data_IF_752035974250
#
_entry.id   IF_752035974250
#
_cell.length_a   1.000
_cell.length_b   1.000
_cell.length_c   1.000
_cell.angle_alpha   90.00
_cell.angle_beta   90.00
_cell.angle_gamma   90.00
#
_symmetry.space_group_name_H-M   'P 1'
#
loop_
_entity.id
_entity.type
_entity.pdbx_description
1 polymer ?
#
# COMPACT_ATOMS: atom_id res chain seq x y z
N UNK A 1 -73.95 -34.81 -4.31
CA UNK A 1 -73.48 -33.17 -3.18
C UNK A 1 -71.71 -33.42 -3.46
N UNK A 2 -71.15 -32.91 -3.71
CA UNK A 2 -70.05 -32.18 -4.15
C UNK A 2 -69.35 -31.12 -3.52
N UNK A 3 -68.83 -31.28 -2.07
CA UNK A 3 -68.09 -30.34 -1.48
C UNK A 3 -66.51 -29.69 -2.50
N UNK A 4 -66.88 -28.23 -2.90
CA UNK A 4 -66.11 -27.39 -3.99
C UNK A 4 -65.32 -27.26 -2.49
N UNK A 5 -63.69 -27.06 -2.18
CA UNK A 5 -62.73 -26.52 -1.62
C UNK A 5 -62.05 -25.64 -2.20
N UNK A 6 -62.03 -24.64 -1.40
CA UNK A 6 -61.61 -23.09 -2.61
C UNK A 6 -60.07 -23.04 -1.46
N UNK A 7 -59.05 -23.29 -2.14
CA UNK A 7 -57.79 -23.12 -1.65
C UNK A 7 -57.54 -21.70 -1.91
N UNK A 8 -56.81 -21.11 -0.67
CA UNK A 8 -56.17 -19.71 -0.59
C UNK A 8 -55.13 -19.85 -1.01
N UNK A 9 -54.58 -19.22 -2.12
CA UNK A 9 -52.85 -19.02 -2.16
C UNK A 9 -52.74 -17.64 -1.71
N UNK A 10 -52.10 -17.52 -0.25
CA UNK A 10 -51.18 -16.35 -0.29
C UNK A 10 -49.74 -15.95 -1.19
N UNK A 11 -49.95 -15.40 -1.59
CA UNK A 11 -49.05 -14.94 -2.71
C UNK A 11 -48.08 -13.97 -1.52
N UNK A 12 -46.62 -14.65 -1.05
CA UNK A 12 -46.01 -13.62 -0.64
C UNK A 12 -44.82 -12.71 -1.28
N UNK A 13 -44.91 -11.68 -1.57
CA UNK A 13 -44.23 -11.16 -2.17
C UNK A 13 -42.53 -10.60 -1.86
N UNK A 14 -42.14 -11.70 -1.73
CA UNK A 14 -40.86 -11.19 -0.79
C UNK A 14 -39.99 -10.24 -1.85
N UNK A 15 -39.46 -8.95 -1.28
CA UNK A 15 -38.89 -8.30 -1.53
C UNK A 15 -37.34 -8.96 -1.27
N UNK A 16 -36.54 -9.62 -2.12
CA UNK A 16 -34.88 -10.16 -2.35
C UNK A 16 -34.68 -8.47 -2.48
N UNK A 17 -33.47 -7.71 -1.14
CA UNK A 17 -32.24 -6.88 -1.65
C UNK A 17 -31.95 -7.48 -1.82
N UNK A 18 -30.94 -7.22 -3.10
CA UNK A 18 -30.19 -7.03 -4.12
C UNK A 18 -28.84 -6.67 -3.32
N UNK A 19 -28.27 -7.35 -2.53
CA UNK A 19 -27.23 -6.44 -2.25
C UNK A 19 -26.33 -6.98 -3.16
N UNK A 20 -25.97 -5.53 -3.71
CA UNK A 20 -24.86 -5.51 -5.36
C UNK A 20 -23.27 -6.13 -4.44
N UNK A 21 -23.53 -7.27 -4.65
CA UNK A 21 -22.46 -8.32 -4.50
C UNK A 21 -21.03 -7.11 -5.63
N UNK A 22 -20.25 -6.89 -4.96
CA UNK A 22 -19.18 -5.96 -5.83
C UNK A 22 -18.20 -6.83 -6.46
N UNK A 23 -18.62 -6.87 -7.76
CA UNK A 23 -17.78 -8.17 -8.48
C UNK A 23 -15.95 -8.07 -8.57
N UNK A 24 -16.02 -8.97 -7.59
CA UNK A 24 -14.78 -9.58 -7.54
C UNK A 24 -13.57 -10.15 -9.00
N UNK A 25 -12.58 -9.28 -9.51
CA UNK A 25 -12.42 -8.89 -10.77
C UNK A 25 -11.53 -10.80 -10.51
N UNK A 26 -12.09 -11.48 -12.03
CA UNK A 26 -12.07 -12.89 -11.87
C UNK A 26 -10.72 -13.12 -12.11
N UNK A 27 -9.48 -12.26 -12.35
CA UNK A 27 -8.16 -12.48 -12.06
C UNK A 27 -7.87 -12.42 -10.94
N UNK A 28 -8.34 -12.18 -9.73
CA UNK A 28 -7.83 -12.56 -8.15
C UNK A 28 -8.47 -13.69 -7.47
N UNK A 29 -7.90 -14.15 -6.75
CA UNK A 29 -8.03 -15.63 -6.43
C UNK A 29 -8.03 -14.87 -4.84
N UNK A 30 -9.46 -14.78 -4.05
CA UNK A 30 -9.22 -14.64 -2.66
C UNK A 30 -8.61 -15.44 -1.84
N UNK A 31 -7.72 -15.24 -0.66
CA UNK A 31 -6.99 -16.09 -0.18
C UNK A 31 -8.33 -16.89 0.59
N UNK A 32 -8.26 -18.12 0.72
CA UNK A 32 -8.45 -18.91 1.96
C UNK A 32 -8.49 -18.92 3.06
N UNK A 33 -9.64 -18.52 3.65
CA UNK A 33 -9.95 -18.68 5.41
C UNK A 33 -8.96 -19.52 6.19
N UNK A 34 -7.90 -19.73 6.90
CA UNK A 34 -8.16 -20.76 7.58
C UNK A 34 -6.94 -20.97 8.07
N UNK A 35 -5.68 -20.26 7.02
CA UNK A 35 -4.44 -21.37 7.60
C UNK A 35 -3.19 -20.35 8.72
N UNK A 36 -4.05 -18.73 9.11
CA UNK A 36 -2.91 -17.83 9.43
C UNK A 36 -4.22 -17.43 10.72
N UNK A 37 -2.68 -17.53 11.88
CA UNK A 37 -3.37 -16.70 13.22
C UNK A 37 -4.14 -15.61 12.62
N UNK A 38 -5.28 -14.92 13.37
CA UNK A 38 -6.22 -13.55 12.80
C UNK A 38 -4.82 -12.59 13.52
N UNK A 39 -4.05 -11.82 12.24
CA UNK A 39 -3.83 -10.60 12.58
C UNK A 39 -4.61 -9.66 13.02
N UNK A 40 -4.34 -9.16 14.77
CA UNK A 40 -5.51 -8.24 15.27
C UNK A 40 -5.53 -7.12 13.96
N UNK A 41 -6.38 -6.20 14.19
CA UNK A 41 -6.85 -5.08 14.10
C UNK A 41 -5.51 -4.43 14.23
N UNK A 42 -5.03 -3.29 13.21
CA UNK A 42 -3.92 -2.30 13.29
C UNK A 42 -4.12 -1.40 14.91
N UNK A 43 -3.11 -0.89 16.11
CA UNK A 43 -3.38 0.24 16.14
C UNK A 43 -3.46 1.46 16.15
N UNK A 44 -3.18 1.34 14.86
CA UNK A 44 -2.73 2.47 14.59
C UNK A 44 -3.72 3.00 13.01
N UNK A 45 -4.61 1.88 13.02
CA UNK A 45 -5.41 2.35 11.74
C UNK A 45 -6.65 3.77 12.16
N UNK A 46 -7.09 4.33 11.42
CA UNK A 46 -7.37 5.14 11.99
C UNK A 46 -6.81 6.49 11.96
N UNK A 47 -5.18 6.29 12.38
CA UNK A 47 -4.79 7.53 12.90
C UNK A 47 -4.70 9.23 12.09
N UNK A 48 -5.02 9.43 13.20
CA UNK A 48 -4.83 11.30 12.33
C UNK A 48 -3.30 11.34 12.62
N UNK A 49 -3.06 12.78 11.18
CA UNK A 49 -2.14 13.21 10.87
C UNK A 49 -1.61 13.68 12.51
N UNK A 50 -0.24 13.99 12.63
CA UNK A 50 0.18 14.51 13.73
C UNK A 50 0.85 15.77 13.50
N UNK A 51 0.32 16.91 14.57
CA UNK A 51 0.85 18.58 14.35
C UNK A 51 2.25 18.23 13.40
N UNK A 52 2.18 19.38 12.45
CA UNK A 52 3.24 19.55 11.47
C UNK A 52 3.84 18.05 10.69
N UNK A 53 2.42 17.18 10.33
CA UNK A 53 2.90 16.20 9.43
C UNK A 53 2.00 16.82 8.05
N UNK A 54 2.48 16.82 6.79
CA UNK A 54 2.18 16.89 5.92
C UNK A 54 1.13 15.76 4.95
N UNK A 55 0.10 16.24 4.69
CA UNK A 55 -1.15 15.28 4.73
C UNK A 55 -1.07 14.89 2.67
N UNK A 56 -0.75 13.77 2.48
CA UNK A 56 -0.31 13.28 1.01
C UNK A 56 -1.78 12.74 0.19
N UNK A 57 -2.74 12.35 1.45
CA UNK A 57 -4.05 11.96 0.97
C UNK A 57 -5.00 11.62 1.84
N UNK A 58 -6.06 12.45 2.06
CA UNK A 58 -6.94 12.63 3.28
C UNK A 58 -8.48 12.26 2.40
N UNK A 59 -8.67 11.63 1.46
CA UNK A 59 -9.80 10.74 0.95
C UNK A 59 -10.28 11.90 0.11
N UNK A 60 -9.94 13.16 -0.56
CA UNK A 60 -10.89 13.89 -1.23
C UNK A 60 -10.72 13.96 -2.03
N UNK A 61 -8.93 14.59 -2.82
CA UNK A 61 -8.45 14.54 -3.72
C UNK A 61 -6.57 14.33 -4.16
N UNK A 62 -6.23 14.30 -5.51
CA UNK A 62 -4.78 13.51 -5.23
C UNK A 62 -3.68 14.89 -5.86
N UNK A 63 -4.04 15.48 -5.42
CA UNK A 63 -3.45 17.19 -5.14
C UNK A 63 -2.26 17.30 -4.65
N UNK A 64 -1.96 16.14 -3.96
CA UNK A 64 -0.21 15.97 -3.16
C UNK A 64 0.53 15.19 -4.19
N UNK A 65 0.27 14.46 -5.50
CA UNK A 65 0.55 13.72 -6.43
C UNK A 65 0.30 13.86 -7.64
N UNK A 66 1.27 13.45 -8.40
CA UNK A 66 1.59 13.77 -9.95
C UNK A 66 1.58 12.31 -10.79
N UNK A 67 1.42 12.06 -11.86
CA UNK A 67 1.60 10.70 -12.94
C UNK A 67 3.34 10.75 -12.33
N UNK A 68 3.65 9.64 -13.11
CA UNK A 68 5.44 9.75 -12.98
C UNK A 68 5.23 9.26 -14.48
N UNK A 69 6.54 9.67 -14.87
CA UNK A 69 7.07 10.26 -16.44
C UNK A 69 7.90 8.54 -16.53
N UNK A 70 6.96 7.64 -17.05
CA UNK A 70 7.24 6.65 -17.47
C UNK A 70 8.25 5.93 -17.08
N UNK A 71 9.44 6.01 -17.78
CA UNK A 71 10.84 5.62 -17.37
C UNK A 71 11.99 6.47 -15.75
N UNK A 72 11.14 7.26 -16.19
CA UNK A 72 11.95 8.90 -15.57
C UNK A 72 11.10 8.38 -14.20
N UNK A 73 11.80 8.17 -13.23
CA UNK A 73 10.72 8.17 -11.78
C UNK A 73 10.91 9.36 -11.19
N UNK A 74 11.72 10.09 -11.39
CA UNK A 74 11.88 11.49 -10.75
C UNK A 74 10.83 12.63 -11.38
N UNK A 75 10.49 11.93 -12.40
CA UNK A 75 9.98 13.36 -13.10
C UNK A 75 8.25 13.41 -13.32
N UNK A 76 7.79 14.08 -12.87
CA UNK A 76 6.40 14.54 -13.12
C UNK A 76 6.07 14.60 -14.60
N UNK A 77 4.75 13.79 -14.90
CA UNK A 77 4.01 13.58 -16.45
C UNK A 77 2.57 14.02 -16.34
N UNK A 78 1.76 15.34 -15.97
CA UNK A 78 0.67 15.88 -15.76
C UNK A 78 0.07 14.57 -14.13
N UNK A 79 -1.28 14.93 -14.37
CA UNK A 79 -2.02 14.53 -13.01
C UNK A 79 -1.96 13.32 -12.78
N UNK A 80 -1.82 12.57 -11.31
CA UNK A 80 -2.79 11.25 -11.11
C UNK A 80 -3.86 11.15 -11.20
N UNK A 81 -4.12 9.55 -12.00
CA UNK A 81 -4.97 9.13 -12.60
C UNK A 81 -5.64 8.05 -12.21
N UNK A 82 -5.36 7.75 -11.01
CA UNK A 82 -5.70 6.82 -9.92
C UNK A 82 -7.47 7.00 -9.45
N UNK A 83 -8.23 6.33 -9.38
CA UNK A 83 -9.43 6.51 -9.31
C UNK A 83 -9.77 6.88 -7.54
N UNK A 84 -10.55 7.80 -7.21
CA UNK A 84 -11.19 7.76 -5.87
C UNK A 84 -12.47 7.35 -5.90
N UNK A 85 -12.29 6.38 -4.67
CA UNK A 85 -13.75 5.78 -4.62
C UNK A 85 -14.24 5.36 -3.25
N UNK A 86 -15.28 5.03 -2.93
CA UNK A 86 -16.22 5.62 -1.47
C UNK A 86 -14.95 4.87 -0.75
N UNK A 87 -15.87 5.59 0.86
CA UNK A 87 -14.87 4.67 1.92
C UNK A 87 -13.67 6.14 2.37
N UNK A 88 -13.51 7.37 1.18
CA UNK A 88 -11.93 7.95 1.49
C UNK A 88 -10.91 7.02 1.29
N UNK A 89 -10.88 6.62 0.10
CA UNK A 89 -9.72 5.65 -0.61
C UNK A 89 -9.75 5.91 -1.99
N UNK A 90 -8.66 5.93 -2.18
CA UNK A 90 -8.40 5.71 -4.43
C UNK A 90 -7.44 4.54 -4.30
N UNK A 91 -7.92 4.33 -5.50
CA UNK A 91 -7.86 2.67 -6.42
C UNK A 91 -6.65 3.13 -7.43
N UNK A 92 -6.01 2.17 -7.35
CA UNK A 92 -4.61 1.96 -8.21
C UNK A 92 -5.00 1.27 -9.73
N UNK A 93 -5.16 2.68 -10.88
CA UNK A 93 -5.93 1.87 -12.06
C UNK A 93 -5.15 1.37 -12.59
N UNK A 94 -5.14 0.07 -12.91
CA UNK A 94 -3.97 -0.56 -13.80
C UNK A 94 -3.59 -0.23 -15.24
N UNK A 95 -2.24 0.20 -15.38
CA UNK A 95 -1.88 0.87 -17.01
C UNK A 95 -1.64 2.19 -16.27
N UNK A 96 -2.07 2.86 -15.40
CA UNK A 96 -2.21 4.40 -15.42
C UNK A 96 -0.78 5.09 -15.28
N UNK A 97 0.24 4.69 -14.44
CA UNK A 97 1.28 4.91 -14.43
C UNK A 97 0.94 4.94 -12.64
N UNK A 98 2.54 4.75 -11.87
CA UNK A 98 2.49 4.89 -10.74
C UNK A 98 2.69 6.83 -10.58
N UNK A 99 2.26 7.18 -8.80
CA UNK A 99 1.81 8.51 -8.41
C UNK A 99 3.11 8.84 -7.88
N UNK A 100 3.91 9.91 -7.91
CA UNK A 100 5.11 10.76 -7.04
C UNK A 100 4.37 11.76 -6.40
N UNK A 101 5.13 12.16 -5.49
CA UNK A 101 4.42 13.05 -4.33
C UNK A 101 5.26 13.91 -4.94
N UNK A 102 4.51 15.54 -5.36
CA UNK A 102 5.37 16.67 -5.40
C UNK A 102 6.50 17.08 -4.54
N UNK A 103 6.23 16.81 -3.26
CA UNK A 103 7.00 17.15 -2.28
C UNK A 103 8.36 15.95 -2.30
N UNK A 104 9.42 16.65 -2.21
CA UNK A 104 10.51 15.33 -1.89
C UNK A 104 10.78 15.55 -0.13
N UNK A 105 10.87 14.33 0.17
CA UNK A 105 11.19 14.24 1.73
C UNK A 105 13.01 13.49 1.72
N UNK A 106 13.52 13.67 3.00
CA UNK A 106 14.54 13.35 3.52
C UNK A 106 14.35 11.72 4.57
N UNK A 107 14.76 12.32 5.80
CA UNK A 107 13.95 12.06 6.87
C UNK A 107 12.71 11.46 7.10
N UNK A 108 11.93 10.90 7.33
CA UNK A 108 10.33 10.21 7.88
C UNK A 108 10.16 9.46 8.27
N UNK A 109 8.95 9.86 9.17
CA UNK A 109 7.91 9.18 9.40
C UNK A 109 7.04 9.06 8.48
N UNK A 110 6.09 7.80 7.72
CA UNK A 110 5.36 7.54 7.22
C UNK A 110 4.21 6.74 7.66
N UNK A 111 2.99 7.39 7.61
CA UNK A 111 1.57 6.29 7.85
C UNK A 111 0.91 6.11 6.17
N UNK A 112 0.44 4.78 6.32
CA UNK A 112 -0.61 4.61 5.28
C UNK A 112 -1.43 3.40 5.61
N UNK A 113 -2.66 3.78 4.93
CA UNK A 113 -3.52 2.79 4.78
C UNK A 113 -4.06 1.79 3.65
N UNK A 114 -3.48 0.60 3.72
CA UNK A 114 -4.28 0.23 2.49
C UNK A 114 -4.99 -1.09 2.44
N UNK A 115 -5.68 -1.46 1.27
CA UNK A 115 -6.18 -2.90 1.13
C UNK A 115 -5.79 -3.40 -0.15
N UNK A 116 -5.83 -5.03 -0.16
CA UNK A 116 -5.78 -5.40 -1.37
C UNK A 116 -7.09 -5.74 -1.63
N UNK A 117 -7.11 -6.51 -2.94
CA UNK A 117 -8.43 -6.49 -2.91
C UNK A 117 -8.57 -8.08 -3.75
N UNK A 118 -7.48 -8.97 -3.48
CA UNK A 118 -7.05 -9.98 -3.60
C UNK A 118 -5.90 -10.51 -4.37
N UNK A 119 -5.60 -11.46 -4.37
CA UNK A 119 -4.46 -11.97 -5.39
C UNK A 119 -4.33 -12.36 -6.89
N UNK A 120 -3.61 -12.65 -7.92
CA UNK A 120 -2.48 -11.66 -7.07
C UNK A 120 -2.66 -10.17 -6.77
N UNK A 121 -1.44 -9.71 -5.94
CA UNK A 121 -1.00 -8.21 -5.98
C UNK A 121 -0.09 -8.03 -5.87
N UNK A 122 0.43 -7.02 -6.25
CA UNK A 122 2.31 -6.65 -6.30
C UNK A 122 1.98 -4.95 -6.43
N UNK A 123 2.22 -3.92 -5.23
CA UNK A 123 2.55 -2.53 -5.11
C UNK A 123 3.58 -2.76 -4.41
N UNK A 124 3.87 -1.02 -4.52
CA UNK A 124 4.87 -0.59 -3.24
C UNK A 124 5.37 0.64 -2.93
N UNK A 125 5.25 0.85 -2.06
CA UNK A 125 5.84 2.54 -1.66
C UNK A 125 7.24 3.04 -1.51
N UNK A 126 7.29 3.44 -2.35
CA UNK A 126 8.92 3.85 -2.49
C UNK A 126 9.08 5.51 -1.77
N UNK A 127 10.32 5.10 -1.02
CA UNK A 127 11.20 5.81 -0.59
C UNK A 127 11.97 6.93 -1.34
N UNK A 128 11.84 8.37 -1.79
CA UNK A 128 12.89 8.48 -2.83
C UNK A 128 12.65 8.36 -3.63
N UNK A 129 11.43 7.54 -4.58
CA UNK A 129 10.86 6.66 -5.60
C UNK A 129 12.30 5.39 -5.86
N UNK A 130 13.30 5.18 -4.69
CA UNK A 130 14.04 4.37 -4.81
C UNK A 130 14.12 3.06 -4.00
N UNK A 131 13.18 3.14 -2.29
CA UNK A 131 14.36 2.14 -1.87
C UNK A 131 12.37 1.83 -1.36
N UNK A 132 12.04 0.87 -1.47
CA UNK A 132 10.46 -0.33 -2.18
C UNK A 132 10.45 -0.76 -0.75
N UNK A 133 8.98 -0.76 -0.06
CA UNK A 133 8.08 -1.59 0.61
C UNK A 133 7.64 -2.12 0.13
N UNK A 134 7.51 -3.33 -0.16
CA UNK A 134 6.59 -4.05 -1.09
C UNK A 134 5.27 -4.11 -0.45
N UNK A 135 4.14 -4.56 -1.12
CA UNK A 135 2.70 -5.05 -1.04
C UNK A 135 2.42 -5.76 -1.83
N UNK A 136 2.14 -6.72 -1.29
CA UNK A 136 1.84 -8.07 -1.73
C UNK A 136 0.79 -8.71 -0.90
N UNK A 137 -0.26 -9.48 -1.58
CA UNK A 137 -1.24 -10.28 -1.32
C UNK A 137 -0.67 -11.60 -0.52
N UNK A 138 -0.17 -11.43 0.86
CA UNK A 138 0.55 -12.39 1.49
C UNK A 138 -0.46 -13.23 2.34
N UNK A 139 -1.22 -12.92 2.85
CA UNK A 139 -2.29 -13.43 3.87
C UNK A 139 -2.45 -15.25 3.64
N UNK A 140 -2.15 -15.77 4.54
CA UNK A 140 -2.14 -17.23 4.80
C UNK A 140 -0.98 -18.02 4.05
N UNK A 141 -0.14 -17.42 3.74
CA UNK A 141 1.14 -17.82 2.97
C UNK A 141 2.66 -18.12 3.89
N UNK A 142 2.86 -18.96 3.98
CA UNK A 142 4.09 -18.66 4.52
C UNK A 142 5.22 -18.90 3.49
N UNK A 143 5.18 -18.81 2.12
CA UNK A 143 6.75 -18.53 1.19
C UNK A 143 6.12 -17.51 0.86
N UNK A 144 7.12 -17.54 -0.25
CA UNK A 144 7.56 -16.27 -0.77
C UNK A 144 7.81 -14.98 -0.36
N UNK A 145 7.47 -13.45 -0.68
CA UNK A 145 7.61 -12.27 -0.38
C UNK A 145 6.60 -11.98 0.47
N UNK A 146 7.33 -11.04 1.74
CA UNK A 146 5.52 -11.00 2.04
C UNK A 146 5.73 -9.80 1.88
N UNK A 147 4.19 -9.62 2.47
CA UNK A 147 4.02 -7.93 2.53
C UNK A 147 4.67 -7.29 3.40
N UNK A 148 5.01 -5.68 2.93
CA UNK A 148 6.17 -5.02 3.90
C UNK A 148 7.65 -5.67 3.71
N UNK A 149 8.00 -6.04 2.75
CA UNK A 149 9.42 -6.56 2.68
C UNK A 149 10.08 -5.66 2.13
N UNK A 150 11.19 -5.54 2.31
CA UNK A 150 12.11 -4.33 2.14
C UNK A 150 12.71 -4.90 0.26
N UNK A 151 11.93 -5.50 -0.43
CA UNK A 151 12.22 -5.59 -2.25
C UNK A 151 14.00 -6.43 -2.10
N UNK A 152 14.23 -5.73 -3.01
CA UNK A 152 15.86 -5.80 -3.92
C UNK A 152 16.85 -5.09 -2.85
N UNK A 153 16.22 -3.78 -2.05
CA UNK A 153 17.04 -2.94 -1.42
C UNK A 153 17.61 -3.30 0.10
N UNK A 154 17.87 -4.55 0.25
CA UNK A 154 18.47 -5.09 1.15
C UNK A 154 19.66 -6.25 0.84
N UNK A 155 20.11 -7.04 1.37
CA UNK A 155 21.09 -7.31 1.35
C UNK A 155 20.56 -9.03 1.12
N UNK A 156 20.90 -9.79 0.09
CA UNK A 156 20.24 -11.02 -0.01
C UNK A 156 19.80 -11.90 0.91
N UNK A 157 18.84 -12.44 1.27
CA UNK A 157 18.08 -13.62 2.52
C UNK A 157 18.09 -12.75 3.57
N UNK A 158 18.18 -11.26 3.11
CA UNK A 158 17.26 -10.38 4.30
C UNK A 158 15.59 -10.39 4.22
N UNK A 159 15.03 -10.99 5.06
CA UNK A 159 13.55 -11.15 5.60
C UNK A 159 13.03 -10.47 6.97
N UNK A 160 11.54 -10.40 6.77
CA UNK A 160 10.87 -9.51 8.00
C UNK A 160 11.04 -10.71 8.64
N UNK A 161 10.76 -10.22 9.82
CA UNK A 161 11.02 -10.91 11.42
C UNK A 161 9.52 -11.42 11.06
N UNK A 162 8.72 -11.41 10.94
CA UNK A 162 7.28 -11.98 11.08
C UNK A 162 6.40 -11.59 9.42
N UNK A 163 5.09 -12.22 9.66
CA UNK A 163 4.20 -11.92 8.60
C UNK A 163 3.30 -11.38 9.13
N UNK A 164 2.16 -10.71 8.97
CA UNK A 164 1.74 -9.64 9.84
C UNK A 164 0.35 -9.23 8.86
N UNK A 165 0.23 -9.96 7.58
CA UNK A 165 -0.64 -9.26 6.50
C UNK A 165 -2.15 -9.69 7.22
N UNK A 166 -3.11 -8.89 7.03
CA UNK A 166 -4.28 -9.48 7.28
C UNK A 166 -4.90 -9.66 6.07
N UNK A 167 -6.49 -10.28 5.70
CA UNK A 167 -7.09 -10.99 4.67
C UNK A 167 -7.24 -9.51 3.79
N UNK A 168 -7.57 -9.74 2.27
CA UNK A 168 -7.78 -8.84 1.30
C UNK A 168 -9.33 -8.53 1.42
N UNK A 169 -9.60 -7.31 1.49
CA UNK A 169 -10.78 -6.60 1.60
C UNK A 169 -10.39 -5.86 2.93
N UNK A 170 -9.51 -6.47 3.87
CA UNK A 170 -9.15 -5.68 5.15
C UNK A 170 -8.12 -4.66 5.30
N UNK A 171 -9.04 -3.19 5.38
CA UNK A 171 -7.39 -1.98 5.92
C UNK A 171 -6.59 -2.47 7.13
N UNK A 172 -5.24 -2.47 6.31
CA UNK A 172 -4.03 -2.63 6.53
C UNK A 172 -2.99 -1.21 7.15
N UNK A 173 -2.50 -1.00 7.92
CA UNK A 173 -1.53 -0.20 8.38
C UNK A 173 0.50 -0.75 7.87
N UNK A 174 0.82 0.28 7.10
CA UNK A 174 2.16 0.59 7.09
C UNK A 174 2.22 1.49 7.87
N UNK A 175 3.41 1.46 9.14
CA UNK A 175 4.09 2.78 9.73
C UNK A 175 5.33 2.41 9.52
N UNK A 176 6.16 3.50 8.92
CA UNK A 176 7.16 3.42 8.31
C UNK A 176 8.42 4.44 8.73
N UNK A 177 9.52 4.30 9.42
CA UNK A 177 10.67 5.57 9.42
C UNK A 177 11.93 4.47 8.77
N UNK A 178 11.76 6.25 8.19
CA UNK A 178 12.61 6.21 7.04
C UNK A 178 13.62 6.89 7.33
N UNK A 179 15.18 6.95 7.29
CA UNK A 179 16.62 7.67 7.37
C UNK A 179 17.11 7.30 6.42
N UNK A 180 16.80 8.32 5.39
CA UNK A 180 17.59 9.04 3.96
C UNK A 180 19.47 8.52 4.23
N UNK A 181 19.80 8.21 2.76
CA UNK A 181 20.88 8.65 2.88
C UNK A 181 21.72 9.78 3.45
N UNK A 182 23.14 9.61 3.63
CA UNK A 182 24.42 10.86 3.75
C UNK A 182 24.97 10.77 2.63
N UNK A 183 25.67 12.06 2.81
CA UNK A 183 26.58 12.08 1.47
C UNK A 183 27.75 13.54 2.00
N UNK A 184 28.42 13.55 1.83
CA UNK A 184 29.73 14.66 2.16
C UNK A 184 29.81 15.46 1.14
N UNK A 185 30.75 16.70 1.13
CA UNK A 185 30.92 18.03 0.66
C UNK A 185 30.99 17.59 -1.12
N UNK A 186 31.68 16.65 -1.10
CA UNK A 186 32.08 16.07 -2.38
C UNK A 186 31.01 15.16 -3.32
N UNK A 187 30.14 14.30 -2.53
CA UNK A 187 28.93 13.94 -3.11
C UNK A 187 28.97 12.52 -2.54
N UNK A 188 29.85 11.91 -2.05
CA UNK A 188 30.48 10.31 -1.62
C UNK A 188 29.32 10.25 -0.54
N UNK A 189 28.76 9.19 -1.23
CA UNK A 189 27.49 8.76 0.37
C UNK A 189 28.21 8.07 1.37
N UNK A 190 28.14 8.41 2.39
CA UNK A 190 28.94 8.40 3.86
C UNK A 190 28.08 7.54 4.79
N UNK A 191 26.94 7.67 4.72
CA UNK A 191 25.86 6.63 5.59
C UNK A 191 24.63 6.19 4.72
N UNK A 192 24.00 4.68 4.55
CA UNK A 192 23.21 3.97 3.83
C UNK A 192 21.70 4.58 4.75
N UNK A 193 20.74 4.72 3.89
CA UNK A 193 20.12 4.37 4.15
C UNK A 193 19.05 3.77 5.21
N UNK A 194 18.00 3.88 5.85
CA UNK A 194 17.80 2.69 6.60
C UNK A 194 16.32 2.94 7.02
N UNK A 195 15.44 1.61 6.87
CA UNK A 195 14.03 1.67 7.47
C UNK A 195 14.10 0.42 8.66
N UNK A 196 12.74 1.73 9.82
CA UNK A 196 12.26 0.55 10.55
C UNK A 196 10.74 0.17 9.85
N UNK A 197 10.04 -0.87 9.87
CA UNK A 197 8.84 -1.34 9.31
C UNK A 197 7.87 -1.61 10.16
N UNK A 198 6.66 -1.34 10.23
CA UNK A 198 5.99 -1.92 10.99
C UNK A 198 4.58 -2.34 10.05
N UNK A 199 4.06 -3.22 10.05
CA UNK A 199 2.82 -3.85 9.70
C UNK A 199 2.07 -3.90 10.18
N UNK A 200 0.46 -3.79 10.44
CA UNK A 200 -0.56 -3.46 11.27
C UNK A 200 0.17 -3.73 13.09
N UNK A 201 1.06 -2.83 13.21
CA UNK A 201 1.56 -2.74 14.58
C UNK A 201 2.76 -3.52 14.92
N UNK A 202 3.38 -4.70 14.05
CA UNK A 202 3.66 -5.65 14.49
C UNK A 202 5.36 -4.99 13.64
N UNK A 203 6.57 -4.90 14.40
CA UNK A 203 7.73 -4.45 13.61
C UNK A 203 8.69 -5.55 13.33
N UNK A 204 8.38 -5.18 11.39
CA UNK A 204 8.67 -6.46 10.53
C UNK A 204 10.33 -6.15 10.40
N UNK A 205 10.98 -5.14 10.73
CA UNK A 205 12.19 -4.90 10.29
C UNK A 205 12.58 -3.83 11.24
N UNK A 206 13.33 -3.77 12.16
CA UNK A 206 14.01 -2.56 13.14
C UNK A 206 15.31 -1.67 12.43
N UNK A 207 15.28 -0.76 12.30
CA UNK A 207 16.70 0.02 11.80
C UNK A 207 17.25 -0.60 10.85
N UNK A 208 16.72 -1.30 9.50
CA UNK A 208 17.11 -2.31 8.77
C UNK A 208 18.16 -1.41 7.66
N UNK A 209 19.25 -1.48 7.34
CA UNK A 209 19.98 -0.99 6.35
C UNK A 209 19.42 -1.14 4.74
N UNK A 210 19.48 -0.15 4.19
CA UNK A 210 18.91 -0.87 2.32
C UNK A 210 19.96 0.24 1.93
N UNK A 211 20.38 -1.34 0.74
CA UNK A 211 21.28 -0.98 -0.16
C UNK A 211 21.65 -2.26 -1.33
N UNK A 212 21.44 -2.20 -2.42
CA UNK A 212 21.38 -1.01 -3.42
C UNK A 212 19.81 -0.73 -2.95
N UNK A 213 19.31 0.66 -4.18
CA UNK A 213 18.37 1.24 -4.13
C UNK A 213 17.50 -0.21 -4.95
N UNK A 214 15.94 -0.37 -5.33
CA UNK A 214 15.31 -1.48 -5.36
C UNK A 214 15.14 -1.46 -7.09
N UNK A 215 15.56 -2.47 -7.58
CA UNK A 215 15.48 -3.16 -8.74
C UNK A 215 16.00 -1.87 -9.95
N UNK A 216 15.23 -0.95 -11.39
CA UNK A 216 15.53 -0.69 -11.92
C UNK A 216 15.34 0.86 -11.59
N UNK A 217 14.95 1.19 -10.36
CA UNK A 217 15.21 2.42 -9.05
C UNK A 217 17.01 2.99 -8.88
N UNK A 218 18.47 1.81 -9.19
CA UNK A 218 19.28 1.45 -8.87
C UNK A 218 20.17 2.96 -10.08
N UNK A 219 19.49 2.63 -11.29
CA UNK A 219 19.83 4.26 -12.23
C UNK A 219 19.61 5.03 -11.85
N UNK A 220 18.67 5.14 -11.14
CA UNK A 220 18.87 6.91 -10.43
C UNK A 220 19.55 7.77 -10.11
N UNK A 221 20.84 7.07 -9.77
CA UNK A 221 21.21 7.29 -8.58
C UNK A 221 21.16 7.75 -7.17
N UNK A 222 21.65 8.04 -5.86
CA UNK A 222 21.11 8.15 -5.05
C UNK A 222 21.25 9.54 -4.30
N UNK A 223 20.26 10.10 -3.67
CA UNK A 223 20.56 11.20 -3.04
C UNK A 223 19.82 11.43 -1.61
N UNK A 224 20.29 12.69 -1.14
CA UNK A 224 19.51 13.03 0.59
C UNK A 224 18.07 13.54 0.63
N UNK A 225 17.35 13.77 -0.97
CA UNK A 225 15.82 13.61 -0.75
C UNK A 225 15.43 12.89 -2.32
N UNK A 226 14.12 12.86 -2.15
CA UNK A 226 13.58 12.35 -3.20
C UNK A 226 11.67 12.34 -3.16
N UNK A 227 11.22 12.23 -4.22
CA UNK A 227 9.84 12.45 -4.28
C UNK A 227 9.16 11.06 -3.37
N UNK A 228 8.51 10.56 -2.74
CA UNK A 228 7.66 9.67 -2.67
C UNK A 228 6.88 9.13 -3.87
N UNK A 229 6.95 7.56 -4.11
CA UNK A 229 5.87 7.21 -5.08
C UNK A 229 5.21 5.96 -4.26
N UNK A 230 3.68 5.94 -5.17
CA UNK A 230 2.96 4.52 -4.81
C UNK A 230 3.27 3.83 -6.37
N UNK A 231 3.16 2.84 -6.32
CA UNK A 231 3.45 1.56 -7.24
C UNK A 231 2.44 0.93 -8.00
N UNK A 232 2.17 1.65 -8.82
CA UNK A 232 1.39 1.37 -9.93
C UNK A 232 1.91 -0.17 -11.00
N UNK A 233 1.28 -1.43 -10.60
CA UNK A 233 2.17 -2.53 -11.09
C UNK A 233 1.01 -3.87 -11.71
N UNK A 234 0.14 -3.14 -12.08
CA UNK A 234 -0.97 -3.78 -13.51
C UNK A 234 -1.53 -4.46 -12.17
N UNK A 235 -2.11 -4.21 -10.83
CA UNK A 235 -3.25 -4.66 -9.87
C UNK A 235 -3.62 -3.72 -8.97
N UNK A 236 -5.02 -3.67 -8.90
CA UNK A 236 -5.97 -2.59 -8.15
C UNK A 236 -5.85 -3.51 -6.78
N UNK A 237 -5.41 -2.32 -5.84
CA UNK A 237 -5.11 -2.10 -4.79
C UNK A 237 -5.65 -0.65 -4.38
N UNK A 238 -5.72 -0.43 -2.99
CA UNK A 238 -6.76 0.94 -2.64
C UNK A 238 -5.76 1.35 -1.62
N UNK A 239 -5.57 2.61 -1.71
CA UNK A 239 -4.86 3.57 -0.59
C UNK A 239 -6.11 4.58 0.37
N UNK A 240 -5.85 4.69 1.91
CA UNK A 240 -6.19 5.65 2.23
C UNK A 240 -5.48 6.48 3.59
N UNK A 241 -5.64 7.85 3.81
CA UNK A 241 -4.90 7.98 4.93
C UNK A 241 -3.69 8.32 4.85
N UNK A 242 -2.93 8.68 3.87
CA UNK A 242 -1.43 8.87 3.90
C UNK A 242 -1.21 9.97 4.45
N UNK A 243 -0.17 9.85 5.18
CA UNK A 243 0.63 11.54 6.18
C UNK A 243 1.94 10.95 6.23
N UNK A 244 2.94 12.04 6.20
CA UNK A 244 4.86 11.94 6.20
C UNK A 244 4.69 13.10 7.26
N UNK A 245 5.27 12.52 8.54
CA UNK A 245 6.17 13.63 9.82
C UNK A 245 7.50 13.69 9.39
N UNK A 246 8.21 15.11 8.64
CA UNK A 246 9.84 15.14 8.44
C UNK A 246 10.25 15.05 9.56
N UNK A 247 11.24 13.98 9.79
CA UNK A 247 12.17 13.98 11.09
C UNK A 247 13.07 15.08 11.22
N UNK A 248 13.54 15.93 12.31
CA UNK A 248 14.08 17.41 12.27
C UNK A 248 15.42 16.16 13.15
#
# INVERSE_FOLDING_TARGET
MKRIAVFLTLIATGLSAFAAEEAVDSRFVLAKPGAQLATPESPTLGAKAPAGAVVLFDGKNLNAWAKKAGKDWLKEDGPAKWKLVDGGAVEVVPASDSLISHQKFGDVRLHAEFRTLGAPTNSGIYFQARYEVDINETYGRTDGNACGNLGNCTPKGTTPKARASRAPLEWQTLDIEFTAPRFDAAGKKIAKPRATVRLNGVEIYHDQELDPPTGAAGRLGEAATGPLMLQEHGMPLQFRNIWVLEKK
#
